data_IF_440833438269
#
_entry.id   IF_440833438269
#
_cell.length_a   1.000
_cell.length_b   1.000
_cell.length_c   1.000
_cell.angle_alpha   90.00
_cell.angle_beta   90.00
_cell.angle_gamma   90.00
#
_symmetry.space_group_name_H-M   'P 1'
#
loop_
_entity.id
_entity.type
_entity.pdbx_description
1 polymer ?
#
# COMPACT_ATOMS: atom_id res chain seq x y z
N UNK A 1 13.49 -4.31 -12.75
CA UNK A 1 12.49 -4.39 -11.36
C UNK A 1 13.85 -4.55 -10.71
N UNK A 2 13.17 -3.27 -9.63
CA UNK A 2 14.04 -3.83 -8.72
C UNK A 2 12.85 -4.30 -7.21
N UNK A 3 13.10 -5.72 -6.84
CA UNK A 3 11.77 -5.54 -5.89
C UNK A 3 12.77 -6.30 -4.57
N UNK A 4 12.70 -5.34 -3.48
CA UNK A 4 13.13 -5.36 -2.19
C UNK A 4 12.01 -5.78 -0.93
N UNK A 5 11.99 -6.86 -0.44
CA UNK A 5 11.03 -7.02 0.54
C UNK A 5 12.00 -7.37 1.78
N UNK A 6 10.84 -6.75 2.81
CA UNK A 6 11.32 -6.70 4.11
C UNK A 6 12.60 -6.07 4.57
N UNK A 7 12.88 -5.14 3.86
CA UNK A 7 13.46 -4.25 4.75
C UNK A 7 13.03 -3.51 6.30
N UNK A 8 13.77 -3.59 7.20
CA UNK A 8 13.88 -3.67 8.11
C UNK A 8 15.28 -2.80 9.06
N UNK A 9 15.05 -2.20 10.20
CA UNK A 9 16.26 -1.43 10.82
C UNK A 9 17.33 -1.76 11.46
N UNK A 10 17.20 -3.51 10.89
CA UNK A 10 18.38 -4.41 11.76
C UNK A 10 17.87 -5.06 12.99
N UNK A 11 18.94 -5.20 13.71
CA UNK A 11 19.02 -5.28 15.58
C UNK A 11 18.59 -3.94 16.21
N UNK A 12 17.52 -3.88 16.52
CA UNK A 12 17.32 -2.52 17.35
C UNK A 12 16.75 -2.67 18.98
N UNK A 13 16.95 -1.83 20.09
CA UNK A 13 17.26 -2.16 21.10
C UNK A 13 15.20 -1.85 21.56
N UNK A 14 14.58 -2.82 22.46
CA UNK A 14 13.36 -3.44 22.35
C UNK A 14 12.35 -1.99 23.05
N UNK A 15 12.62 -1.06 22.57
CA UNK A 15 12.02 0.30 22.93
C UNK A 15 10.37 0.57 22.01
N UNK A 16 9.38 0.47 22.68
CA UNK A 16 8.06 0.56 21.65
C UNK A 16 7.46 1.97 22.24
N UNK A 17 8.25 3.05 21.07
CA UNK A 17 7.88 4.27 21.32
C UNK A 17 7.69 5.13 19.95
N UNK A 18 7.19 6.07 19.64
CA UNK A 18 6.64 6.71 18.47
C UNK A 18 8.20 7.42 18.20
N UNK A 19 8.77 7.95 18.93
CA UNK A 19 10.61 8.14 18.74
C UNK A 19 10.97 7.24 18.08
N UNK A 20 10.94 6.19 18.89
CA UNK A 20 11.33 4.53 18.47
C UNK A 20 11.24 4.36 16.93
N UNK A 21 9.84 4.04 17.09
CA UNK A 21 9.31 3.89 15.50
C UNK A 21 9.98 4.83 14.20
N UNK A 22 10.16 6.45 14.90
CA UNK A 22 10.69 7.64 13.52
C UNK A 22 12.20 6.90 13.44
N UNK A 23 12.77 6.46 14.20
CA UNK A 23 14.11 6.35 14.35
C UNK A 23 14.48 5.29 13.28
N UNK A 24 13.40 3.99 13.79
CA UNK A 24 12.97 2.55 12.91
C UNK A 24 13.30 3.37 11.06
N UNK A 25 12.25 3.90 11.30
CA UNK A 25 11.58 4.31 9.54
C UNK A 25 12.79 4.95 9.04
N UNK A 26 13.53 6.25 9.57
CA UNK A 26 14.56 6.57 9.22
C UNK A 26 16.14 5.43 8.51
N UNK A 27 16.16 4.78 9.25
CA UNK A 27 17.08 3.59 8.91
C UNK A 27 16.69 2.46 7.67
N UNK A 28 15.36 2.36 7.92
CA UNK A 28 14.86 1.27 6.81
C UNK A 28 14.08 2.24 6.10
N UNK A 29 14.34 3.53 5.48
CA UNK A 29 14.69 4.33 4.53
C UNK A 29 16.14 4.34 4.13
N UNK A 30 17.16 4.86 4.62
CA UNK A 30 18.42 4.81 4.14
C UNK A 30 18.88 3.48 3.93
N UNK A 31 18.38 2.21 4.38
CA UNK A 31 18.79 0.85 3.76
C UNK A 31 17.85 0.94 2.61
N UNK A 32 16.72 1.33 2.08
CA UNK A 32 15.87 0.99 0.88
C UNK A 32 16.91 2.01 -0.55
N UNK A 33 16.92 3.27 0.19
CA UNK A 33 17.85 4.03 -0.37
C UNK A 33 19.03 3.87 -1.51
N UNK A 34 19.99 3.09 -0.28
CA UNK A 34 21.15 2.27 -0.64
C UNK A 34 20.71 0.90 -1.52
N UNK A 35 19.79 0.33 -1.41
CA UNK A 35 19.76 -0.91 -2.03
C UNK A 35 19.00 -0.38 -2.77
N UNK A 36 18.43 0.36 -3.75
CA UNK A 36 18.18 1.31 -4.89
C UNK A 36 19.38 1.66 -5.72
N UNK A 37 20.16 2.34 -4.89
CA UNK A 37 21.35 2.61 -5.82
C UNK A 37 22.36 1.78 -5.84
N UNK A 38 22.42 0.64 -5.21
CA UNK A 38 23.63 -0.29 -5.45
C UNK A 38 23.02 -1.26 -6.60
N UNK A 39 21.44 -1.11 -6.96
CA UNK A 39 21.58 -1.69 -8.57
C UNK A 39 21.22 -0.53 -9.25
N UNK A 40 21.44 0.42 -9.39
CA UNK A 40 21.62 1.79 -10.71
C UNK A 40 20.07 2.49 -10.65
N UNK A 41 19.45 2.15 -9.53
CA UNK A 41 18.20 2.33 -9.10
C UNK A 41 18.23 4.00 -8.83
N UNK A 42 17.51 4.87 -8.33
CA UNK A 42 17.30 6.11 -8.00
C UNK A 42 15.89 6.31 -7.06
N UNK A 43 15.63 7.47 -5.98
CA UNK A 43 14.44 6.80 -5.36
C UNK A 43 13.38 7.23 -6.37
N UNK A 44 13.71 8.16 -7.47
CA UNK A 44 12.30 8.58 -7.58
C UNK A 44 12.40 7.12 -9.44
N UNK A 45 12.75 6.46 -8.93
CA UNK A 45 12.35 5.17 -9.66
C UNK A 45 11.44 4.46 -8.74
N UNK A 46 11.05 4.44 -7.84
CA UNK A 46 10.39 3.98 -6.59
C UNK A 46 8.40 4.51 -7.30
N UNK A 47 8.49 2.89 -7.50
CA UNK A 47 6.48 3.00 -8.09
C UNK A 47 5.76 2.55 -6.77
N UNK A 48 5.88 1.56 -6.11
CA UNK A 48 4.99 1.32 -5.10
C UNK A 48 5.74 0.47 -3.99
N UNK A 49 5.18 0.97 -2.37
CA UNK A 49 5.57 0.50 -1.27
C UNK A 49 4.53 -0.20 -0.59
N UNK A 50 5.03 -0.99 -0.11
CA UNK A 50 4.08 -1.67 1.07
C UNK A 50 4.44 -1.38 2.64
N UNK A 51 3.84 -0.65 3.26
CA UNK A 51 4.33 -0.01 4.98
C UNK A 51 3.83 -0.92 5.88
N UNK A 52 4.47 -1.75 6.67
CA UNK A 52 4.09 -2.79 7.45
C UNK A 52 4.25 -2.40 9.23
N UNK A 53 3.36 -1.72 9.25
CA UNK A 53 3.54 -1.77 11.66
C UNK A 53 3.00 -2.23 12.39
N UNK A 54 3.62 -2.82 13.41
CA UNK A 54 3.19 -3.44 14.40
C UNK A 54 2.01 -3.24 15.40
N UNK A 55 1.78 -1.15 15.00
CA UNK A 55 0.61 -0.78 15.91
C UNK A 55 0.42 0.38 14.87
N UNK A 56 -1.03 0.97 15.28
CA UNK A 56 -1.42 2.23 14.38
C UNK A 56 -1.04 3.51 15.07
N UNK A 57 -0.42 3.15 16.53
CA UNK A 57 0.17 4.35 17.47
C UNK A 57 1.18 4.75 16.76
N UNK A 58 1.96 3.67 16.13
CA UNK A 58 3.75 4.23 15.30
C UNK A 58 3.34 5.08 13.64
N UNK A 59 2.09 4.95 13.29
CA UNK A 59 1.27 5.45 12.15
C UNK A 59 2.01 6.80 12.14
N UNK A 60 2.13 7.98 12.35
CA UNK A 60 2.00 8.99 12.65
C UNK A 60 4.04 9.52 12.50
N UNK A 61 4.40 9.22 13.03
CA UNK A 61 5.87 8.83 13.03
C UNK A 61 6.58 8.40 12.15
N UNK A 62 6.16 7.16 11.43
CA UNK A 62 6.84 6.05 10.53
C UNK A 62 6.57 7.28 9.78
N UNK A 63 4.89 7.84 8.92
CA UNK A 63 4.58 8.14 8.03
C UNK A 63 4.77 9.65 7.89
N UNK A 64 5.27 10.47 8.65
CA UNK A 64 6.06 11.69 9.02
C UNK A 64 7.30 11.77 8.30
N UNK A 65 8.36 10.53 8.61
CA UNK A 65 9.27 10.09 8.25
C UNK A 65 9.35 9.73 6.97
N UNK A 66 8.31 9.14 6.16
CA UNK A 66 8.26 8.72 4.84
C UNK A 66 7.65 9.68 4.06
N UNK A 67 6.71 10.76 4.20
CA UNK A 67 6.26 11.93 4.02
C UNK A 67 7.55 12.75 3.29
N UNK A 68 8.21 13.55 4.37
CA UNK A 68 9.40 13.94 3.93
C UNK A 68 10.60 13.24 3.68
N UNK A 69 10.70 11.93 3.66
CA UNK A 69 11.80 11.26 2.46
C UNK A 69 11.75 11.15 1.60
N UNK A 70 10.24 10.91 0.93
CA UNK A 70 9.52 10.46 -0.60
C UNK A 70 8.79 11.87 -0.93
N UNK A 71 9.33 12.72 -0.65
CA UNK A 71 8.50 14.43 -1.32
C UNK A 71 8.78 14.06 -2.94
N UNK A 72 8.02 14.73 -3.49
CA UNK A 72 7.72 14.71 -4.75
C UNK A 72 7.81 13.44 -5.71
N UNK A 73 8.51 12.42 -4.91
CA UNK A 73 8.75 10.74 -5.73
C UNK A 73 6.99 10.43 -5.65
N UNK A 74 6.15 10.39 -4.84
CA UNK A 74 4.70 10.24 -5.65
C UNK A 74 4.64 8.15 -5.50
N UNK A 75 4.77 7.63 -4.81
CA UNK A 75 4.42 6.13 -5.36
C UNK A 75 3.21 5.79 -5.31
N UNK A 76 2.51 4.82 -5.37
CA UNK A 76 1.49 3.95 -4.87
C UNK A 76 2.09 3.34 -3.27
N UNK A 77 1.01 3.33 -2.23
CA UNK A 77 1.21 2.97 -1.00
C UNK A 77 0.24 1.66 -0.56
N UNK A 78 0.56 0.48 0.30
CA UNK A 78 -0.07 0.10 0.84
C UNK A 78 0.27 0.15 2.46
N UNK A 79 -0.79 0.10 3.15
CA UNK A 79 -0.49 0.05 4.87
C UNK A 79 -1.22 -0.31 5.46
N UNK A 80 -0.40 -1.85 6.16
CA UNK A 80 -0.36 -2.68 7.09
C UNK A 80 -1.06 -2.53 8.72
N UNK A 81 -1.11 -2.75 8.90
CA UNK A 81 -0.89 -3.44 10.70
C UNK A 81 -0.77 -4.17 10.94
N UNK A 82 0.15 -4.98 10.93
CA UNK A 82 0.70 -6.19 11.58
C UNK A 82 0.69 -6.54 13.18
N UNK A 83 0.54 -7.98 13.05
CA UNK A 83 0.59 -8.62 14.57
C UNK A 83 2.04 -8.67 15.06
N UNK A 84 2.88 -8.76 14.14
CA UNK A 84 4.39 -9.05 14.56
C UNK A 84 5.48 -8.95 13.05
N UNK A 85 6.60 -8.59 13.57
CA UNK A 85 7.86 -8.98 12.42
C UNK A 85 8.85 -9.43 12.64
N UNK A 86 9.58 -10.30 11.64
CA UNK A 86 10.63 -11.21 12.02
C UNK A 86 11.57 -10.94 12.91
N UNK A 87 12.05 -9.86 13.40
CA UNK A 87 12.39 -9.15 14.54
C UNK A 87 11.53 -8.84 15.56
N UNK A 88 11.34 -9.27 16.47
CA UNK A 88 10.47 -8.57 17.91
C UNK A 88 10.67 -7.55 17.85
N UNK A 89 11.89 -6.81 17.87
CA UNK A 89 12.48 -5.64 18.25
C UNK A 89 11.86 -4.41 17.41
N UNK A 90 11.26 -4.98 16.16
CA UNK A 90 11.09 -4.11 14.89
C UNK A 90 9.65 -3.79 15.05
N UNK A 91 9.79 -1.91 14.50
CA UNK A 91 8.09 -1.67 15.12
C UNK A 91 7.60 -1.47 13.13
N UNK A 92 8.57 -1.22 12.48
CA UNK A 92 8.48 -0.80 10.91
C UNK A 92 9.10 -1.57 10.00
N UNK A 93 8.27 -2.18 9.33
CA UNK A 93 8.84 -2.83 7.98
C UNK A 93 8.27 -2.38 6.65
N UNK A 94 8.93 -2.93 5.40
CA UNK A 94 8.62 -1.85 4.08
C UNK A 94 9.66 -3.10 3.21
N UNK A 95 8.43 -3.11 2.08
CA UNK A 95 8.44 -3.80 0.97
C UNK A 95 8.45 -2.81 -0.08
N UNK A 96 9.15 -3.08 -1.22
CA UNK A 96 9.41 -1.68 -2.45
C UNK A 96 9.32 -2.19 -3.81
N UNK A 97 8.76 -1.80 -4.33
CA UNK A 97 9.23 -2.16 -6.07
C UNK A 97 9.64 -0.83 -6.61
N UNK A 98 10.91 -0.82 -7.40
CA UNK A 98 11.64 0.25 -8.12
C UNK A 98 11.39 -0.21 -9.67
N UNK A 99 11.33 0.56 -10.70
CA UNK A 99 11.39 -0.03 -11.79
C UNK A 99 12.63 1.56 -12.46
N UNK A 100 13.92 1.07 -12.66
CA UNK A 100 15.21 1.83 -13.19
C UNK A 100 14.75 2.50 -14.43
N UNK A 101 15.22 3.09 -14.74
CA UNK A 101 14.79 3.96 -16.08
C UNK A 101 13.44 4.47 -16.10
N UNK A 102 13.09 5.82 -16.01
CA UNK A 102 12.11 7.13 -16.09
C UNK A 102 11.75 7.48 -17.28
N UNK A 103 11.15 7.95 -17.70
CA UNK A 103 9.90 8.64 -16.71
C UNK A 103 8.76 7.22 -16.41
N UNK A 104 8.04 7.61 -15.41
CA UNK A 104 7.02 6.52 -14.77
C UNK A 104 5.87 7.98 -15.37
N UNK A 105 4.81 7.48 -15.05
CA UNK A 105 3.23 8.23 -15.31
C UNK A 105 2.66 7.86 -14.03
N UNK A 106 2.88 8.98 -13.21
CA UNK A 106 2.31 8.94 -11.79
C UNK A 106 0.94 9.47 -12.07
N UNK A 107 -0.45 8.79 -12.02
CA UNK A 107 -1.74 8.58 -12.25
C UNK A 107 -2.49 9.11 -10.72
N UNK A 108 -3.48 9.88 -10.95
CA UNK A 108 -4.54 10.70 -9.78
C UNK A 108 -3.49 11.32 -8.69
N UNK A 109 -2.02 12.04 -8.84
CA UNK A 109 -1.60 12.50 -7.82
C UNK A 109 -2.03 13.08 -7.00
N UNK A 110 -2.02 12.90 -5.57
CA UNK A 110 -2.79 13.61 -4.24
C UNK A 110 -1.79 13.61 -3.30
N UNK A 111 -2.41 14.67 -2.19
CA UNK A 111 -1.94 14.79 -0.93
C UNK A 111 -2.50 14.07 0.31
N UNK A 112 -1.99 13.41 1.36
CA UNK A 112 -2.08 12.61 2.08
C UNK A 112 -3.61 13.83 3.09
N UNK A 113 -3.54 14.69 2.93
CA UNK A 113 -4.45 16.03 3.31
C UNK A 113 -5.28 16.29 3.07
N UNK A 114 -5.55 15.78 1.10
CA UNK A 114 -6.67 16.74 0.69
C UNK A 114 -7.56 15.75 0.58
N UNK A 115 -8.19 14.53 1.33
CA UNK A 115 -9.16 13.65 1.52
C UNK A 115 -9.26 13.05 2.56
N UNK A 116 -9.99 12.56 2.87
CA UNK A 116 -10.39 11.23 3.97
C UNK A 116 -9.20 9.81 3.94
N UNK A 117 -9.47 9.26 5.01
CA UNK A 117 -8.84 7.70 4.71
C UNK A 117 -9.70 6.94 5.57
N UNK A 118 -11.06 6.52 5.41
CA UNK A 118 -11.87 6.19 6.02
C UNK A 118 -12.84 7.43 6.39
N UNK A 119 -13.19 7.80 8.14
CA UNK A 119 -14.31 8.69 8.17
C UNK A 119 -13.55 9.91 8.01
N UNK A 120 -11.85 9.90 8.55
CA UNK A 120 -11.26 11.05 9.32
C UNK A 120 -9.52 11.25 8.05
N UNK A 121 -9.16 12.10 8.03
CA UNK A 121 -7.92 12.42 7.63
C UNK A 121 -6.92 12.07 8.01
N UNK A 122 -6.02 11.95 7.89
CA UNK A 122 -4.75 11.27 7.80
C UNK A 122 -3.89 12.61 8.81
N UNK A 123 -3.51 12.33 9.62
CA UNK A 123 -2.33 13.54 10.63
C UNK A 123 -1.09 13.88 10.35
N UNK A 124 -0.65 12.76 8.82
CA UNK A 124 0.80 13.49 8.52
C UNK A 124 0.56 14.08 6.77
N UNK A 125 1.75 14.38 6.51
CA UNK A 125 1.75 15.06 4.87
C UNK A 125 2.74 14.62 4.40
N UNK A 126 2.21 13.89 3.37
CA UNK A 126 2.75 13.25 2.21
C UNK A 126 2.12 13.13 0.69
N UNK A 127 3.17 13.06 -0.36
CA UNK A 127 2.24 12.97 -1.71
C UNK A 127 2.75 11.61 -2.51
N UNK A 128 1.52 11.31 -2.76
CA UNK A 128 1.24 9.98 -3.56
C UNK A 128 0.39 10.01 -4.69
N UNK A 129 0.37 9.10 -4.97
CA UNK A 129 -0.52 8.82 -6.64
C UNK A 129 -1.16 7.77 -6.25
N UNK A 130 -2.62 7.63 -7.34
CA UNK A 130 -3.49 6.15 -7.05
C UNK A 130 -3.09 4.93 -8.56
N UNK A 131 -2.09 5.27 -9.08
CA UNK A 131 -1.47 4.56 -9.55
C UNK A 131 -0.46 5.27 -10.61
N UNK A 132 1.04 3.95 -10.75
CA UNK A 132 2.20 4.34 -11.56
C UNK A 132 2.20 3.33 -12.67
N UNK A 133 2.32 3.92 -13.60
CA UNK A 133 3.02 3.00 -15.05
C UNK A 133 4.68 3.35 -14.98
N UNK A 134 4.97 2.04 -15.28
CA UNK A 134 6.82 1.92 -15.52
C UNK A 134 7.15 0.91 -16.31
N UNK A 135 7.44 1.66 -17.73
CA UNK A 135 7.69 0.90 -18.99
C UNK A 135 6.47 -0.09 -18.60
N UNK A 136 6.07 -1.63 -19.10
CA UNK A 136 4.82 -2.07 -19.11
C UNK A 136 3.89 -2.36 -17.96
N UNK A 137 5.06 -2.34 -16.83
CA UNK A 137 4.31 -2.52 -15.45
C UNK A 137 3.14 -1.03 -14.66
N UNK A 138 1.75 -1.77 -14.28
CA UNK A 138 0.89 -1.07 -13.68
C UNK A 138 0.82 -1.35 -12.30
N UNK A 139 1.14 -0.54 -11.22
CA UNK A 139 1.03 -0.58 -10.15
C UNK A 139 -0.24 0.62 -9.42
N UNK A 140 -0.75 -0.51 -8.49
CA UNK A 140 -2.59 0.65 -7.91
C UNK A 140 -1.77 0.47 -6.75
N UNK A 141 -2.73 1.43 -5.96
CA UNK A 141 -2.73 2.17 -4.81
C UNK A 141 -3.02 0.82 -4.11
N UNK A 142 -3.22 0.11 -2.63
CA UNK A 142 -4.39 -0.70 -2.43
C UNK A 142 -5.74 0.12 -2.51
N UNK A 143 -7.03 -0.87 -2.54
CA UNK A 143 -7.75 0.02 -2.87
C UNK A 143 -9.15 -0.73 -1.88
N UNK A 144 -9.65 0.30 -1.10
CA UNK A 144 -10.81 0.02 0.15
C UNK A 144 -11.85 0.32 -0.47
N UNK A 145 -13.11 0.35 0.34
CA UNK A 145 -14.31 0.58 0.71
C UNK A 145 -14.65 2.43 0.27
N UNK A 146 -13.14 3.16 -0.10
CA UNK A 146 -13.11 4.25 -0.38
C UNK A 146 -13.50 4.59 -1.87
N UNK A 147 -14.33 5.69 -2.08
CA UNK A 147 -14.63 6.21 -3.79
C UNK A 147 -13.45 6.63 -4.13
N UNK A 148 -12.83 6.82 -4.97
CA UNK A 148 -11.95 7.60 -6.00
C UNK A 148 -12.00 8.98 -5.58
N UNK A 149 -13.31 9.81 -5.22
CA UNK A 149 -13.75 11.02 -4.50
C UNK A 149 -13.59 10.82 -3.05
N UNK A 150 -13.31 10.21 -2.22
CA UNK A 150 -13.05 10.48 -1.08
C UNK A 150 -14.52 9.79 -0.46
N UNK A 151 -15.50 8.97 -0.59
CA UNK A 151 -16.64 8.50 -0.69
C UNK A 151 -16.75 7.53 0.65
N UNK A 152 -17.03 7.34 1.89
CA UNK A 152 -16.70 6.33 2.44
C UNK A 152 -18.16 6.05 3.58
N UNK A 153 -18.91 4.94 2.23
CA UNK A 153 -20.74 4.55 3.12
C UNK A 153 -20.63 3.08 3.21
N UNK A 154 -19.63 2.49 3.68
CA UNK A 154 -19.97 0.69 4.43
C UNK A 154 -19.17 0.16 5.31
N UNK A 155 -19.49 1.74 6.20
CA UNK A 155 -19.37 1.52 7.54
C UNK A 155 -19.94 0.04 8.18
N UNK A 156 -18.67 -1.00 8.44
CA UNK A 156 -19.60 -2.15 8.74
C UNK A 156 -19.50 -3.02 7.64
N UNK A 157 -19.58 -3.08 6.46
CA UNK A 157 -19.76 -3.85 5.55
C UNK A 157 -18.63 -3.84 4.74
N UNK A 158 -18.01 -5.52 4.78
CA UNK A 158 -16.72 -5.46 4.27
C UNK A 158 -17.09 -6.05 2.80
N UNK A 159 -18.23 -7.05 2.63
CA UNK A 159 -18.61 -6.90 1.11
C UNK A 159 -18.31 -5.64 0.47
N UNK A 160 -19.35 -4.88 0.93
CA UNK A 160 -19.50 -3.33 0.45
C UNK A 160 -18.33 -2.65 0.12
N UNK A 161 -17.45 -2.73 0.62
CA UNK A 161 -16.34 -2.14 0.98
C UNK A 161 -15.35 -2.95 -0.17
N UNK A 162 -15.59 -4.06 -0.62
CA UNK A 162 -15.13 -4.82 -1.50
C UNK A 162 -15.42 -4.66 -3.28
N UNK A 163 -16.69 -4.21 -2.93
CA UNK A 163 -17.57 -4.07 -4.02
C UNK A 163 -16.81 -2.46 -4.54
N UNK A 164 -17.24 -1.40 -4.11
CA UNK A 164 -15.99 -0.45 -3.85
C UNK A 164 -14.72 -0.47 -4.52
N UNK A 165 -14.40 -1.10 -3.99
CA UNK A 165 -12.67 -1.43 -3.80
C UNK A 165 -12.27 -1.66 -5.54
N UNK A 166 -12.66 -3.02 -5.70
CA UNK A 166 -12.98 -3.79 -7.12
C UNK A 166 -13.53 -3.00 -8.22
N UNK A 167 -14.37 -2.29 -7.74
CA UNK A 167 -14.55 -0.71 -9.53
C UNK A 167 -13.64 -0.08 -9.25
N UNK A 168 -12.98 0.50 -7.87
CA UNK A 168 -11.79 1.30 -8.05
C UNK A 168 -10.55 0.80 -9.00
N UNK A 169 -10.35 -0.82 -8.97
CA UNK A 169 -9.22 -1.27 -9.73
C UNK A 169 -9.74 -1.04 -11.22
N UNK A 170 -10.78 -1.34 -11.36
CA UNK A 170 -11.34 -1.24 -13.12
C UNK A 170 -10.96 0.05 -13.77
N UNK A 171 -11.09 0.81 -12.70
CA UNK A 171 -10.94 2.31 -13.43
C UNK A 171 -9.40 2.65 -13.22
N UNK A 172 -8.56 2.15 -11.86
CA UNK A 172 -7.27 2.79 -12.16
C UNK A 172 -6.63 1.99 -13.24
N UNK A 173 -7.12 0.57 -13.66
CA UNK A 173 -6.28 -0.25 -14.33
C UNK A 173 -7.01 0.71 -15.88
N UNK A 174 -8.23 1.21 -16.38
CA UNK A 174 -8.25 1.67 -17.48
C UNK A 174 -7.58 3.20 -17.46
N UNK A 175 -7.53 4.01 -16.89
CA UNK A 175 -6.31 5.41 -16.55
C UNK A 175 -5.19 5.00 -16.93
N UNK A 176 -4.57 3.59 -16.64
CA UNK A 176 -3.27 3.16 -16.48
C UNK A 176 -3.31 2.64 -18.19
N UNK A 177 -4.31 2.54 -19.20
CA UNK A 177 -4.29 1.82 -20.22
C UNK A 177 -4.67 0.26 -20.01
N UNK A 178 -4.46 -0.10 -18.65
CA UNK A 178 -5.04 -1.32 -18.63
C UNK A 178 -6.12 -2.15 -18.51
N UNK A 179 -7.23 -3.29 -18.54
CA UNK A 179 -8.11 -4.11 -18.10
C UNK A 179 -7.18 -5.01 -16.78
N UNK A 180 -8.82 -5.58 -16.58
CA UNK A 180 -8.70 -6.52 -15.29
C UNK A 180 -7.90 -7.80 -16.02
N UNK A 181 -7.57 -8.01 -17.27
CA UNK A 181 -7.15 -8.95 -17.83
C UNK A 181 -5.27 -8.97 -17.91
N UNK A 182 -5.25 -7.95 -18.06
CA UNK A 182 -3.97 -7.49 -17.66
C UNK A 182 -3.06 -7.73 -16.19
N UNK A 183 -4.18 -8.08 -15.28
CA UNK A 183 -3.77 -8.11 -14.08
C UNK A 183 -3.24 -9.56 -13.94
N UNK A 184 -1.63 -9.38 -13.17
CA UNK A 184 -1.18 -10.83 -12.89
C UNK A 184 -1.02 -11.52 -11.52
N UNK A 185 -1.48 -10.02 -10.47
CA UNK A 185 -1.29 -10.58 -9.36
C UNK A 185 -2.65 -9.77 -8.65
N UNK A 186 -3.14 -10.63 -7.36
CA UNK A 186 -3.78 -9.48 -6.52
C UNK A 186 -3.65 -10.17 -5.10
N UNK A 187 -2.97 -8.90 -4.19
CA UNK A 187 -3.00 -9.64 -2.83
C UNK A 187 -4.46 -8.94 -1.98
N UNK A 188 -5.01 -9.87 -0.95
CA UNK A 188 -6.35 -9.24 -0.99
C UNK A 188 -5.72 -9.55 0.87
N UNK A 189 -6.25 -8.15 1.69
CA UNK A 189 -6.57 -8.16 3.31
C UNK A 189 -7.74 -7.99 3.90
N UNK A 190 -7.32 -8.79 5.57
CA UNK A 190 -9.17 -8.86 5.54
C UNK A 190 -8.85 -8.58 7.35
N UNK A 191 -9.57 -7.68 8.28
CA UNK A 191 -8.74 -7.54 9.36
C UNK A 191 -10.00 -8.35 10.20
N UNK A 192 -10.39 -9.42 10.19
CA UNK A 192 -10.84 -10.38 10.85
C UNK A 192 -11.61 -11.58 10.02
N UNK A 193 -11.38 -12.61 10.06
CA UNK A 193 -11.66 -13.97 9.35
C UNK A 193 -13.59 -13.88 9.20
N UNK A 194 -14.14 -13.47 9.78
CA UNK A 194 -15.34 -13.36 9.82
C UNK A 194 -15.70 -12.21 8.00
N UNK A 195 -14.44 -11.49 7.85
CA UNK A 195 -14.78 -11.29 6.86
C UNK A 195 -14.33 -11.30 5.49
N UNK A 196 -13.45 -12.37 5.34
CA UNK A 196 -13.63 -13.31 4.16
C UNK A 196 -14.08 -13.92 3.72
N UNK A 197 -15.36 -14.54 3.94
CA UNK A 197 -16.78 -15.07 3.13
C UNK A 197 -17.21 -13.39 2.50
N UNK A 198 -17.62 -12.86 3.01
CA UNK A 198 -18.40 -11.34 2.28
C UNK A 198 -17.89 -10.62 1.36
N UNK A 199 -15.93 -10.73 2.13
CA UNK A 199 -15.42 -10.40 0.74
C UNK A 199 -14.87 -10.84 -0.47
N UNK A 200 -14.64 -12.44 -0.36
CA UNK A 200 -14.39 -12.99 -1.59
C UNK A 200 -15.65 -13.71 -2.21
N UNK A 201 -17.07 -13.16 -1.72
CA UNK A 201 -17.94 -13.62 -2.83
C UNK A 201 -18.38 -12.24 -3.76
N UNK A 202 -17.63 -11.21 -3.32
CA UNK A 202 -17.54 -9.91 -4.38
C UNK A 202 -16.99 -10.34 -5.04
N UNK A 203 -15.32 -10.46 -4.74
CA UNK A 203 -14.15 -10.22 -5.38
C UNK A 203 -14.29 -11.97 -6.49
N UNK A 204 -14.60 -13.17 -6.31
CA UNK A 204 -14.42 -14.22 -6.98
C UNK A 204 -15.15 -14.00 -8.03
N UNK A 205 -16.61 -13.45 -8.69
CA UNK A 205 -17.50 -13.38 -9.68
C UNK A 205 -16.03 -12.62 -10.88
N UNK A 206 -15.51 -11.54 -10.16
CA UNK A 206 -14.85 -10.67 -10.86
C UNK A 206 -13.13 -11.32 -10.67
N UNK A 207 -12.32 -11.97 -10.45
CA UNK A 207 -11.00 -12.30 -10.17
C UNK A 207 -10.96 -13.85 -10.99
N UNK A 208 -12.17 -14.38 -11.04
CA UNK A 208 -12.01 -15.44 -12.15
C UNK A 208 -12.42 -15.59 -13.50
N UNK A 209 -12.91 -14.38 -14.18
CA UNK A 209 -13.19 -14.44 -15.23
C UNK A 209 -11.79 -14.13 -16.23
N UNK A 210 -10.93 -13.48 -15.59
CA UNK A 210 -9.35 -13.57 -15.64
C UNK A 210 -9.02 -14.45 -14.53
N UNK A 211 -8.02 -15.51 -14.51
CA UNK A 211 -7.78 -16.31 -13.11
C UNK A 211 -6.53 -15.15 -12.84
N UNK A 212 -6.40 -14.42 -11.95
CA UNK A 212 -6.16 -13.16 -11.73
C UNK A 212 -5.03 -14.33 -10.21
N UNK A 213 -4.31 -14.75 -10.43
CA UNK A 213 -3.47 -15.01 -8.92
C UNK A 213 -3.97 -14.56 -7.88
N UNK A 214 -4.00 -15.02 -6.68
CA UNK A 214 -4.43 -14.01 -5.55
C UNK A 214 -4.16 -14.97 -4.27
N UNK A 215 -3.81 -14.03 -3.36
CA UNK A 215 -3.32 -14.43 -1.89
C UNK A 215 -4.05 -13.48 -1.09
N UNK A 216 -4.86 -14.19 0.11
CA UNK A 216 -5.67 -13.48 1.24
C UNK A 216 -5.12 -13.47 2.45
N UNK A 217 -4.47 -12.50 3.14
CA UNK A 217 -3.78 -12.14 4.42
C UNK A 217 -4.91 -11.86 5.72
N UNK A 218 -5.31 -12.58 6.29
CA UNK A 218 -6.24 -11.73 7.53
C UNK A 218 -4.58 -11.40 8.40
N UNK A 219 -4.99 -9.46 8.52
CA UNK A 219 -3.74 -8.55 9.21
C UNK A 219 -4.55 -8.14 10.54
N UNK A 220 -3.67 -7.71 11.66
CA UNK A 220 -3.94 -7.15 12.66
C UNK A 220 -4.95 -5.64 12.50
N UNK A 221 -4.82 -5.27 11.48
CA UNK A 221 -6.05 -3.63 11.21
C UNK A 221 -4.97 -3.27 9.63
N UNK A 222 -6.08 -1.95 9.28
CA UNK A 222 -5.81 -1.14 8.07
C UNK A 222 -5.20 0.02 8.18
N UNK A 223 -5.84 1.20 7.86
CA UNK A 223 -4.86 2.37 8.28
C UNK A 223 -6.03 3.36 8.89
N UNK A 224 -7.79 2.38 8.62
CA UNK A 224 -8.60 3.49 9.57
C UNK A 224 -9.37 2.13 10.06
N UNK A 225 -9.93 2.42 11.48
CA UNK A 225 -10.44 0.84 12.22
C UNK A 225 -11.68 0.70 11.26
N UNK A 226 -12.68 1.24 11.08
CA UNK A 226 -13.52 1.15 9.68
C UNK A 226 -13.42 0.53 8.22
N UNK A 227 -12.16 0.50 8.59
CA UNK A 227 -11.74 -0.01 6.76
C UNK A 227 -11.61 -1.56 7.35
N UNK A 228 -12.24 -2.51 6.56
CA UNK A 228 -12.25 -4.00 6.94
C UNK A 228 -11.24 -5.03 6.31
N UNK A 229 -11.23 -4.04 4.46
CA UNK A 229 -10.64 -4.94 3.47
C UNK A 229 -9.34 -3.88 2.88
N UNK A 230 -8.88 -4.31 2.56
CA UNK A 230 -7.59 -3.59 1.20
C UNK A 230 -7.30 -4.53 0.03
N UNK A 231 -7.65 -4.48 -1.04
CA UNK A 231 -7.10 -5.24 -2.41
C UNK A 231 -6.20 -4.47 -3.04
N UNK A 232 -4.74 -5.35 -3.16
CA UNK A 232 -3.65 -4.61 -4.16
C UNK A 232 -3.63 -5.20 -5.10
N UNK A 233 -3.67 -4.65 -6.17
CA UNK A 233 -3.57 -5.21 -7.94
C UNK A 233 -2.33 -4.66 -8.47
N UNK A 234 -1.50 -5.89 -9.32
CA UNK A 234 -0.29 -5.47 -9.90
C UNK A 234 -0.35 -5.79 -11.32
N UNK A 235 -0.31 -5.19 -12.61
CA UNK A 235 -0.37 -5.33 -13.88
C UNK A 235 0.35 -5.19 -14.91
N UNK A 236 0.54 -6.11 -15.90
CA UNK A 236 1.67 -5.91 -17.39
C UNK A 236 0.64 -5.40 -18.96
N UNK A 237 1.05 -4.56 -19.27
CA UNK A 237 0.61 -4.36 -20.58
C UNK A 237 1.41 -5.13 -21.71
#
# INVERSE_FOLDING_TARGET
MIHLGGISAGHVAPTHTAKAAAAQAEAVFDALEARITEQGGRLTDLCKITMQITDRAWRQAVYGVMGRRLLGVRPVSTGLIVKALHDPAALFQLDAFAVPGGPHQRLRPYRSTSMPYGLEKQPFEAEFCMAVVAGKRVFLRGQTGLTLEGGFSTVGDAGGQARIAIANVEKLLADAGATLADAVHATVYVTDRAYITPVMATLMPVLSVHPITHTLFVVKGLAAPEILMEIDVHAVL
#
